data_IF_773013624629
#
_entry.id   IF_773013624629
#
_cell.length_a   1.000
_cell.length_b   1.000
_cell.length_c   1.000
_cell.angle_alpha   90.00
_cell.angle_beta   90.00
_cell.angle_gamma   90.00
#
_symmetry.space_group_name_H-M   'P 1'
#
loop_
_entity.id
_entity.type
_entity.pdbx_description
1 polymer ?
#
# COMPACT_ATOMS: atom_id res chain seq x y z
N UNK A 1 8.07 -17.47 9.35
CA UNK A 1 7.79 -15.61 9.33
C UNK A 1 9.03 -15.13 9.19
N UNK A 2 9.99 -15.05 10.89
CA UNK A 2 11.21 -14.20 10.71
C UNK A 2 12.13 -14.45 9.33
N UNK A 3 12.63 -15.38 8.92
CA UNK A 3 13.13 -15.86 7.61
C UNK A 3 12.53 -14.93 6.46
N UNK A 4 11.27 -15.14 5.83
CA UNK A 4 10.30 -14.06 5.22
C UNK A 4 10.78 -12.63 5.41
N UNK A 5 10.83 -12.19 6.78
CA UNK A 5 11.22 -10.91 6.56
C UNK A 5 12.33 -10.22 6.54
N UNK A 6 13.09 -11.23 6.99
CA UNK A 6 14.66 -10.80 6.84
C UNK A 6 15.05 -10.97 5.66
N UNK A 7 14.71 -11.87 4.35
CA UNK A 7 14.87 -11.77 3.08
C UNK A 7 13.80 -10.14 2.77
N UNK A 8 12.90 -9.91 3.26
CA UNK A 8 12.58 -8.86 1.91
C UNK A 8 13.00 -7.52 2.57
N UNK A 9 13.37 -7.49 4.37
CA UNK A 9 14.21 -6.17 4.07
C UNK A 9 15.26 -6.19 3.77
N UNK A 10 16.14 -7.38 3.22
CA UNK A 10 17.25 -7.31 2.41
C UNK A 10 17.28 -6.57 0.96
N UNK A 11 16.05 -6.98 0.11
CA UNK A 11 15.33 -6.45 -1.04
C UNK A 11 15.48 -5.11 -1.28
N UNK A 12 14.49 -4.56 0.20
CA UNK A 12 13.98 -4.04 -0.07
C UNK A 12 15.07 -2.25 0.31
N UNK A 13 16.17 -2.50 1.36
CA UNK A 13 17.05 -2.43 1.36
C UNK A 13 18.10 -2.18 0.07
N UNK A 14 18.15 -2.85 -0.66
CA UNK A 14 18.93 -3.11 -1.96
C UNK A 14 18.07 -2.00 -2.91
N UNK A 15 16.80 -2.57 -2.98
CA UNK A 15 15.66 -1.13 -3.77
C UNK A 15 16.10 -0.01 -3.43
N UNK A 16 15.60 0.37 -2.05
CA UNK A 16 16.17 1.59 -1.40
C UNK A 16 17.86 2.47 -2.01
N UNK A 17 18.73 1.49 -2.19
CA UNK A 17 19.95 2.18 -2.71
C UNK A 17 20.34 1.96 -4.21
N UNK A 18 19.10 2.03 -5.25
CA UNK A 18 18.73 2.32 -6.36
C UNK A 18 18.58 3.41 -7.08
N UNK A 19 19.22 3.90 -7.99
CA UNK A 19 18.96 5.23 -8.13
C UNK A 19 17.81 5.24 -9.64
N UNK A 20 17.37 6.30 -10.16
CA UNK A 20 16.31 6.23 -11.58
C UNK A 20 17.51 5.31 -12.74
N UNK A 21 18.60 5.74 -12.80
CA UNK A 21 19.51 4.97 -13.90
C UNK A 21 19.10 2.95 -13.86
N UNK A 22 18.85 2.84 -12.48
CA UNK A 22 18.76 1.16 -11.92
C UNK A 22 17.57 0.92 -12.53
N UNK A 23 16.69 1.39 -12.94
CA UNK A 23 15.07 1.52 -12.87
C UNK A 23 14.86 -0.26 -13.61
N UNK A 24 15.27 -0.34 -14.28
CA UNK A 24 15.38 -2.37 -14.82
C UNK A 24 15.96 -3.51 -13.54
N UNK A 25 16.69 -3.22 -13.16
CA UNK A 25 17.14 -3.85 -12.09
C UNK A 25 16.29 -4.11 -10.86
N UNK A 26 15.31 -2.61 -10.48
CA UNK A 26 14.64 -2.04 -9.63
C UNK A 26 13.44 -2.75 -9.88
N UNK A 27 12.77 -3.05 -10.68
CA UNK A 27 11.76 -3.59 -11.62
C UNK A 27 12.10 -5.24 -11.42
N UNK A 28 13.37 -5.92 -11.28
CA UNK A 28 13.52 -7.33 -11.26
C UNK A 28 13.20 -7.47 -9.86
N UNK A 29 13.86 -6.53 -8.87
CA UNK A 29 13.75 -6.62 -7.34
C UNK A 29 12.26 -6.68 -6.58
N UNK A 30 10.98 -5.63 -7.59
CA UNK A 30 9.93 -5.59 -7.20
C UNK A 30 9.39 -6.32 -7.34
N UNK A 31 9.80 -7.45 -8.51
CA UNK A 31 8.71 -9.14 -8.91
C UNK A 31 9.13 -9.92 -8.45
N UNK A 32 10.51 -9.78 -7.49
CA UNK A 32 10.76 -10.98 -6.58
C UNK A 32 10.28 -10.73 -5.19
N UNK A 33 10.09 -9.18 -4.63
CA UNK A 33 9.70 -8.65 -3.21
C UNK A 33 8.12 -9.08 -3.47
N UNK A 34 7.17 -8.86 -4.42
CA UNK A 34 6.07 -8.82 -4.17
C UNK A 34 5.38 -10.11 -4.56
N UNK A 35 4.27 -10.28 -4.20
CA UNK A 35 3.49 -11.82 -4.32
C UNK A 35 3.07 -12.11 -6.29
N UNK A 36 2.48 -10.79 -6.82
CA UNK A 36 2.07 -10.93 -8.18
C UNK A 36 2.32 -9.13 -8.35
N UNK A 37 3.10 -9.30 -9.90
CA UNK A 37 3.51 -7.75 -10.36
C UNK A 37 2.86 -7.73 -11.46
N UNK A 38 1.80 -6.99 -12.33
CA UNK A 38 1.81 -6.56 -13.81
C UNK A 38 2.79 -5.78 -14.56
N UNK A 39 1.81 -5.43 -15.97
CA UNK A 39 3.76 -4.55 -16.28
C UNK A 39 3.78 -2.84 -15.98
N UNK A 40 4.97 -2.76 -16.38
CA UNK A 40 5.37 -1.63 -15.56
C UNK A 40 4.85 -0.99 -14.60
N UNK A 41 5.63 -1.45 -13.14
CA UNK A 41 5.61 -1.07 -11.97
C UNK A 41 6.87 0.26 -11.74
N UNK A 42 6.02 0.76 -11.02
CA UNK A 42 7.25 1.77 -10.30
C UNK A 42 7.05 1.91 -8.63
N UNK A 43 8.11 1.81 -8.04
CA UNK A 43 8.24 2.18 -6.72
C UNK A 43 9.67 2.46 -6.24
N UNK A 44 8.83 4.02 -5.96
CA UNK A 44 9.85 4.82 -5.35
C UNK A 44 10.80 5.09 -4.16
N UNK A 45 11.90 6.12 -3.83
CA UNK A 45 12.79 5.28 -3.17
C UNK A 45 12.60 5.44 -1.47
N UNK A 46 12.88 4.71 -0.62
CA UNK A 46 12.48 4.69 0.74
C UNK A 46 11.08 4.04 1.32
N UNK A 47 11.22 2.91 0.43
CA UNK A 47 9.91 1.93 0.59
C UNK A 47 10.06 1.03 1.22
N UNK A 48 9.28 0.65 2.30
CA UNK A 48 9.09 -0.63 3.51
C UNK A 48 7.89 -1.37 3.36
N UNK A 49 8.00 -2.11 3.24
CA UNK A 49 7.30 -3.88 3.76
C UNK A 49 7.42 -4.70 4.81
N UNK A 50 6.90 -5.24 5.33
CA UNK A 50 7.38 -6.41 6.08
C UNK A 50 7.35 -7.78 5.77
N UNK A 51 6.67 -8.03 4.56
CA UNK A 51 6.94 -9.22 4.00
C UNK A 51 7.15 -9.57 2.51
N UNK A 52 6.43 -8.57 1.46
CA UNK A 52 6.64 -8.41 0.61
C UNK A 52 5.43 -8.94 -0.36
N UNK A 53 5.60 -10.54 0.09
CA UNK A 53 4.68 -11.38 -0.91
C UNK A 53 3.25 -11.34 -0.80
N UNK A 54 2.57 -10.64 0.48
CA UNK A 54 1.54 -9.99 0.83
C UNK A 54 1.06 -9.02 -0.26
N UNK A 55 1.98 -8.32 -0.97
CA UNK A 55 1.32 -7.29 -1.68
C UNK A 55 1.35 -7.77 -3.49
N UNK A 56 0.27 -7.34 -3.74
CA UNK A 56 -0.16 -7.68 -5.00
C UNK A 56 -0.46 -6.73 -6.09
N UNK A 57 0.38 -6.61 -7.15
CA UNK A 57 -0.48 -5.16 -7.75
C UNK A 57 -0.58 -5.33 -9.38
N UNK A 58 -1.46 -4.93 -9.82
CA UNK A 58 -1.67 -4.71 -11.39
C UNK A 58 -0.49 -3.99 -11.88
N UNK A 59 -1.08 -3.69 -13.25
CA UNK A 59 -0.99 -3.25 -14.29
C UNK A 59 -0.41 -1.75 -13.98
N UNK A 60 1.16 -0.88 -14.66
CA UNK A 60 0.95 0.27 -14.39
C UNK A 60 0.80 1.20 -12.29
N UNK A 61 1.01 0.44 -12.22
CA UNK A 61 1.20 0.56 -10.82
C UNK A 61 2.32 1.41 -10.27
N UNK A 62 1.77 2.46 -9.79
CA UNK A 62 2.69 3.52 -9.46
C UNK A 62 2.78 3.93 -7.82
N UNK A 63 3.62 3.52 -7.10
CA UNK A 63 4.34 4.47 -5.71
C UNK A 63 5.15 5.01 -5.37
N UNK A 64 4.85 6.62 -5.49
CA UNK A 64 6.22 7.23 -4.94
C UNK A 64 6.44 7.03 -3.74
N UNK A 65 7.89 8.07 -3.58
CA UNK A 65 8.76 8.16 -2.41
C UNK A 65 8.43 7.39 -0.65
N UNK A 66 8.75 7.30 0.04
CA UNK A 66 8.26 7.22 1.45
C UNK A 66 6.66 6.18 1.74
N UNK A 67 6.67 5.81 0.72
CA UNK A 67 5.73 4.82 1.23
C UNK A 67 5.74 3.87 1.97
N UNK A 68 4.98 2.87 2.60
CA UNK A 68 5.04 1.91 3.64
C UNK A 68 3.90 0.73 3.80
N UNK A 69 4.00 -0.47 3.55
CA UNK A 69 2.66 -0.99 2.99
C UNK A 69 3.08 -2.14 4.22
N UNK A 70 2.66 -2.23 5.55
CA UNK A 70 2.49 -3.50 6.46
C UNK A 70 1.41 -4.45 6.18
N UNK A 71 1.95 -5.11 5.32
CA UNK A 71 1.65 -6.63 4.42
C UNK A 71 1.48 -7.71 5.70
N UNK A 72 0.87 -7.58 6.94
CA UNK A 72 0.85 -8.87 7.99
C UNK A 72 -0.54 -9.91 7.11
N UNK A 73 -1.65 -9.44 6.64
CA UNK A 73 -2.66 -9.96 5.56
C UNK A 73 -2.33 -9.06 4.12
N UNK A 74 -3.07 -9.54 3.23
CA UNK A 74 -3.27 -9.40 1.84
C UNK A 74 -3.37 -7.79 1.63
N UNK A 75 -2.50 -6.85 0.64
CA UNK A 75 -2.93 -6.08 -0.15
C UNK A 75 -2.51 -6.01 -1.58
N UNK A 76 -4.27 -6.15 -2.22
CA UNK A 76 -4.22 -6.18 -3.54
C UNK A 76 -4.43 -4.61 -4.15
N UNK A 77 -3.74 -4.17 -4.99
CA UNK A 77 -4.22 -3.56 -5.66
C UNK A 77 -4.47 -3.63 -7.20
N UNK A 78 -4.92 -2.50 -7.88
CA UNK A 78 -5.67 -2.91 -9.29
C UNK A 78 -4.95 -2.51 -10.31
N UNK A 79 -5.09 -2.11 -11.56
CA UNK A 79 -4.89 -1.55 -13.05
C UNK A 79 -4.55 0.11 -12.63
N UNK A 80 -3.21 0.73 -12.65
CA UNK A 80 -3.60 2.14 -12.97
C UNK A 80 -3.60 2.67 -11.94
N UNK A 81 -2.85 2.52 -10.82
CA UNK A 81 -3.04 2.79 -9.20
C UNK A 81 -2.14 3.58 -9.03
N UNK A 82 -2.32 5.19 -8.65
CA UNK A 82 -1.17 6.30 -8.38
C UNK A 82 -1.41 6.29 -6.75
N UNK A 83 -0.34 6.39 -6.01
CA UNK A 83 -0.23 6.34 -4.67
C UNK A 83 0.69 7.36 -4.47
N UNK A 84 0.34 8.54 -4.29
CA UNK A 84 1.69 9.63 -3.66
C UNK A 84 2.78 9.30 -2.47
N UNK A 85 3.27 10.25 -2.26
CA UNK A 85 4.17 10.30 -1.70
C UNK A 85 3.82 9.98 0.71
N UNK A 86 4.73 9.48 1.05
CA UNK A 86 4.22 9.22 2.25
C UNK A 86 2.93 8.55 2.71
N UNK A 87 2.71 7.68 1.99
CA UNK A 87 1.39 6.47 1.87
C UNK A 87 1.55 5.68 2.64
N UNK A 88 0.66 5.60 3.99
CA UNK A 88 0.79 3.93 4.83
C UNK A 88 -0.93 3.68 4.22
N UNK A 89 -0.39 1.90 3.65
CA UNK A 89 -1.02 0.95 3.87
C UNK A 89 -0.80 0.07 4.81
N UNK A 90 -1.72 0.01 5.86
CA UNK A 90 -1.62 -1.18 6.95
C UNK A 90 -2.45 -1.88 7.15
N UNK A 91 -2.12 -3.06 6.84
CA UNK A 91 -3.01 -4.50 7.52
C UNK A 91 -3.22 -4.83 8.73
N UNK A 92 -2.04 -4.37 9.22
CA UNK A 92 -2.01 -5.13 10.78
C UNK A 92 -2.47 -3.68 11.78
N UNK A 93 -3.04 -4.39 13.07
CA UNK A 93 -3.42 -3.98 13.79
C UNK A 93 -3.15 -5.25 15.05
N UNK A 94 -3.42 -3.93 16.74
CA UNK A 94 -3.11 -5.02 17.80
C UNK A 94 -4.90 -4.61 18.49
N UNK A 95 -5.15 -5.80 19.90
CA UNK A 95 -6.40 -5.55 20.14
C UNK A 95 -5.71 -3.94 20.73
N UNK A 96 -7.55 -3.42 21.28
CA UNK A 96 -7.61 -2.01 22.01
C UNK A 96 -7.23 -2.64 23.37
N UNK A 97 -7.65 -3.62 24.53
CA UNK A 97 -7.15 -3.99 25.48
C UNK A 97 -6.09 -4.55 25.41
N UNK A 98 -5.49 -3.60 26.50
CA UNK A 98 -3.89 -3.68 26.90
C UNK A 98 -3.08 -4.97 27.60
N UNK A 99 -4.05 -5.99 28.30
CA UNK A 99 -4.09 -7.28 28.38
C UNK A 99 -3.29 -7.96 27.05
N UNK A 100 -4.35 -7.58 26.28
CA UNK A 100 -3.83 -8.72 25.11
C UNK A 100 -2.93 -8.13 23.61
N UNK A 101 -2.79 -6.76 23.83
CA UNK A 101 -2.23 -6.08 22.90
C UNK A 101 -1.09 -6.55 22.62
N UNK A 102 0.17 -6.84 23.30
CA UNK A 102 1.55 -7.74 22.95
C UNK A 102 1.39 -8.55 22.55
N UNK A 103 0.05 -9.41 22.96
CA UNK A 103 0.47 -11.12 22.04
C UNK A 103 -0.41 -11.15 20.77
N UNK A 104 -1.51 -10.10 21.12
CA UNK A 104 -2.86 -10.36 19.65
C UNK A 104 -2.43 -8.98 18.95
N UNK A 105 -1.50 -9.59 17.56
CA UNK A 105 -1.53 -9.03 16.48
C UNK A 105 -2.67 -9.31 15.06
N UNK A 106 -3.60 -8.91 14.30
CA UNK A 106 -4.26 -9.51 13.61
C UNK A 106 -3.69 -8.15 12.65
N UNK A 107 -4.40 -9.43 11.56
CA UNK A 107 -4.23 -8.69 10.05
C UNK A 107 -5.77 -8.62 9.29
N UNK A 108 -5.97 -7.29 8.75
CA UNK A 108 -7.21 -7.61 7.85
C UNK A 108 -6.73 -7.29 6.56
N UNK A 109 -7.18 -8.06 5.23
CA UNK A 109 -6.68 -7.79 3.93
C UNK A 109 -7.40 -6.35 3.94
N UNK A 110 -6.71 -5.54 2.73
CA UNK A 110 -6.91 -4.11 2.06
C UNK A 110 -7.31 -4.87 0.73
N UNK A 111 -7.91 -3.90 -0.18
CA UNK A 111 -8.56 -4.45 -1.75
C UNK A 111 -8.89 -2.39 -2.05
N UNK A 112 -7.75 -2.45 -3.22
CA UNK A 112 -7.48 -1.52 -3.73
C UNK A 112 -7.78 -1.67 -4.96
N UNK A 113 -9.24 -0.87 -5.79
CA UNK A 113 -9.73 -1.43 -7.31
C UNK A 113 -8.81 -0.76 -8.26
N UNK A 114 -8.86 -0.40 -9.24
CA UNK A 114 -8.32 -0.10 -10.43
C UNK A 114 -8.09 1.71 -10.58
N UNK A 115 -7.68 2.13 -11.31
CA UNK A 115 -7.73 3.76 -11.74
C UNK A 115 -7.91 4.36 -10.76
N UNK A 116 -7.23 4.01 -9.05
CA UNK A 116 -7.56 4.81 -8.26
C UNK A 116 -6.06 5.85 -7.72
N UNK A 117 -6.56 6.92 -7.29
CA UNK A 117 -5.43 7.77 -6.88
C UNK A 117 -5.54 7.98 -5.57
N UNK A 118 -3.84 7.94 -4.81
CA UNK A 118 -4.39 7.81 -3.78
C UNK A 118 -2.94 9.02 -3.38
N UNK A 119 -4.25 10.32 -2.64
CA UNK A 119 -3.08 11.41 -2.56
C UNK A 119 -1.79 11.38 -1.32
N UNK A 120 -1.08 12.26 -1.72
CA UNK A 120 0.18 12.25 -0.47
C UNK A 120 0.02 11.85 0.80
N UNK A 121 0.67 11.50 2.05
CA UNK A 121 0.41 11.65 3.40
C UNK A 121 -1.01 10.92 3.76
N UNK A 122 -1.44 9.98 3.01
CA UNK A 122 -2.79 9.52 3.54
C UNK A 122 -2.52 7.94 4.29
N UNK A 123 -3.29 7.65 4.97
CA UNK A 123 -3.38 6.34 5.79
C UNK A 123 -4.58 5.54 5.04
N UNK A 124 -4.26 3.95 5.23
CA UNK A 124 -5.44 3.34 4.68
C UNK A 124 -5.10 2.01 5.89
N UNK A 125 -6.50 1.98 6.63
CA UNK A 125 -6.40 1.25 7.34
C UNK A 125 -6.76 -0.29 7.21
N UNK A 126 -6.33 -1.07 8.35
CA UNK A 126 -6.97 -2.41 7.67
C UNK A 126 -8.70 -2.78 7.68
N UNK A 127 -8.29 -3.56 6.70
CA UNK A 127 -10.20 -3.95 6.27
C UNK A 127 -10.67 -3.94 5.05
N UNK A 128 -10.13 -2.27 5.07
CA UNK A 128 -10.72 -1.00 3.88
C UNK A 128 -10.48 -1.78 2.44
N UNK A 129 -11.95 -1.64 1.81
CA UNK A 129 -11.62 -1.62 0.45
C UNK A 129 -12.28 0.03 -0.21
N UNK A 130 -11.28 0.36 -1.27
CA UNK A 130 -11.52 0.70 -2.11
C UNK A 130 -11.95 1.06 -3.33
N UNK A 131 -13.41 1.60 -3.67
CA UNK A 131 -13.58 1.13 -5.52
C UNK A 131 -12.74 1.91 -6.31
N UNK A 132 -13.40 0.84 -7.81
CA UNK A 132 -12.62 1.83 -8.81
C UNK A 132 -12.93 3.00 -9.03
N UNK A 133 -11.76 3.61 -9.75
CA UNK A 133 -11.76 5.27 -10.04
C UNK A 133 -11.98 6.12 -8.61
N UNK A 134 -11.45 5.30 -7.64
CA UNK A 134 -11.72 6.52 -6.14
C UNK A 134 -10.71 7.36 -6.16
N UNK A 135 -10.82 8.42 -5.15
CA UNK A 135 -9.87 9.37 -5.47
C UNK A 135 -9.36 10.15 -3.44
N UNK A 136 -8.46 9.54 -3.09
CA UNK A 136 -8.35 9.91 -1.53
C UNK A 136 -7.52 10.73 -1.33
N UNK A 137 -8.18 12.12 -1.10
CA UNK A 137 -7.53 13.65 -0.89
C UNK A 137 -6.40 13.47 0.21
N UNK A 138 -5.20 14.31 -0.27
CA UNK A 138 -3.88 14.12 0.73
C UNK A 138 -4.67 14.25 1.74
N UNK A 139 -3.07 13.88 2.94
CA UNK A 139 -3.48 13.92 4.74
C UNK A 139 -4.94 13.03 5.18
N UNK A 140 -5.46 12.07 3.96
CA UNK A 140 -6.63 11.63 4.90
C UNK A 140 -6.25 10.24 5.53
N UNK A 141 -7.40 10.21 6.42
CA UNK A 141 -7.23 8.66 7.25
C UNK A 141 -8.50 7.95 6.68
N UNK A 142 -8.17 6.82 5.82
CA UNK A 142 -9.40 6.26 5.48
C UNK A 142 -9.75 4.49 6.82
N UNK A 143 -10.60 4.87 7.11
CA UNK A 143 -11.13 4.03 8.23
C UNK A 143 -12.23 3.25 7.57
N UNK A 144 -12.84 3.35 6.65
CA UNK A 144 -14.47 2.92 6.06
C UNK A 144 -14.16 2.51 4.97
N UNK A 145 -14.74 1.67 3.88
CA UNK A 145 -14.96 1.36 2.63
C UNK A 145 -15.22 2.65 1.71
N UNK A 146 -14.45 2.83 0.67
CA UNK A 146 -15.00 4.00 -0.41
C UNK A 146 -15.58 3.03 -1.20
N UNK A 147 -16.37 4.22 -2.03
CA UNK A 147 -17.33 3.24 -3.34
C UNK A 147 -16.67 3.91 -4.35
N UNK A 148 -16.57 3.19 -5.34
CA UNK A 148 -16.21 3.30 -6.63
C UNK A 148 -16.36 4.89 -7.08
N UNK A 149 -15.92 5.63 -8.25
CA UNK A 149 -15.80 7.10 -8.36
C UNK A 149 -15.97 8.00 -7.49
N UNK A 150 -15.82 8.04 -6.23
CA UNK A 150 -16.18 9.08 -5.25
C UNK A 150 -14.42 9.22 -4.80
N UNK A 151 -14.55 11.06 -4.30
CA UNK A 151 -13.70 11.85 -3.43
C UNK A 151 -14.15 11.34 -1.81
N UNK A 152 -13.28 11.09 -1.09
CA UNK A 152 -12.96 11.19 -0.01
C UNK A 152 -11.96 12.17 0.81
N UNK A 153 -11.95 12.68 1.78
CA UNK A 153 -11.31 13.47 2.60
C UNK A 153 -11.25 13.54 3.88
N UNK A 154 -10.35 14.15 4.60
CA UNK A 154 -10.39 14.39 6.16
C UNK A 154 -9.77 13.35 6.91
N UNK A 155 -9.55 13.40 8.04
CA UNK A 155 -9.36 12.37 9.39
C UNK A 155 -10.77 12.32 10.51
N UNK A 156 -11.52 11.38 10.44
CA UNK A 156 -11.97 10.14 9.84
C UNK A 156 -12.03 10.75 8.06
N UNK A 157 -11.56 9.97 7.21
CA UNK A 157 -12.28 10.83 5.73
C UNK A 157 -13.29 10.58 5.79
N UNK A 158 -14.18 11.37 4.82
CA UNK A 158 -15.66 11.46 4.56
C UNK A 158 -15.91 12.12 3.55
N UNK A 159 -16.95 11.24 2.89
CA UNK A 159 -17.31 11.53 1.07
C UNK A 159 -17.12 12.99 1.45
N UNK A 160 -16.63 13.56 -0.17
CA UNK A 160 -16.89 15.01 -0.77
C UNK A 160 -17.73 15.20 -1.56
N UNK A 161 -17.67 13.88 -3.00
CA UNK A 161 -18.56 13.87 -4.63
C UNK A 161 -18.06 12.96 -4.61
N UNK A 162 -19.04 12.85 -6.12
CA UNK A 162 -18.74 11.50 -7.15
C UNK A 162 -17.87 12.39 -8.29
N UNK A 163 -17.00 11.19 -8.88
CA UNK A 163 -16.36 11.90 -10.18
C UNK A 163 -17.12 11.27 -11.05
N UNK A 164 -16.95 11.90 -12.40
CA UNK A 164 -17.51 11.79 -13.52
C UNK A 164 -16.82 11.07 -14.67
#
# INVERSE_FOLDING_TARGET
MQMIMAKASATVKQMNSMTLADFKDKETLIRELFGSVGSAPFVGDNFHCDFGQNIHVGDNFHADYNCTMLDLAEIRIGDNCLIGPDVGIFTAGHRLEPEDRVLDVYGSPITIGNDVWIGGHSTILPGVTIGDGAVIAAGSVVTNDVAPRTLVAGNPAIFKKNIK
#
